data_IF_032052145714
#
_entry.id   IF_032052145714
#
_cell.length_a   1.000
_cell.length_b   1.000
_cell.length_c   1.000
_cell.angle_alpha   90.00
_cell.angle_beta   90.00
_cell.angle_gamma   90.00
#
_symmetry.space_group_name_H-M   'P 1'
#
loop_
_entity.id
_entity.type
_entity.pdbx_description
1 polymer ?
#
# COMPACT_ATOMS: atom_id res chain seq x y z
N UNK A 1 -4.62 -49.36 2.42
CA UNK A 1 -3.51 -49.85 3.13
C UNK A 1 -3.18 -47.79 3.84
N UNK A 2 -3.22 -47.72 4.84
CA UNK A 2 -2.69 -46.15 5.42
C UNK A 2 -2.14 -45.99 6.26
N UNK A 3 -0.68 -45.27 5.06
CA UNK A 3 0.13 -45.35 6.37
C UNK A 3 0.07 -44.46 7.12
N UNK A 4 0.19 -44.38 7.94
CA UNK A 4 0.02 -42.85 8.85
C UNK A 4 1.41 -42.18 8.97
N UNK A 5 1.40 -40.86 7.99
CA UNK A 5 2.61 -40.00 8.51
C UNK A 5 2.69 -39.52 9.70
N UNK A 6 3.35 -39.87 10.53
CA UNK A 6 3.94 -39.24 11.69
C UNK A 6 3.98 -37.82 11.06
N UNK A 7 3.10 -36.56 11.89
CA UNK A 7 3.82 -35.90 11.27
C UNK A 7 5.17 -35.02 12.20
N UNK A 8 5.99 -34.67 11.16
CA UNK A 8 7.29 -34.32 11.67
C UNK A 8 7.56 -32.77 11.93
N UNK A 9 6.65 -32.58 12.57
CA UNK A 9 6.24 -30.94 13.30
C UNK A 9 7.74 -30.63 13.90
N UNK A 10 8.54 -29.71 13.73
CA UNK A 10 9.84 -29.29 14.72
C UNK A 10 9.54 -28.13 15.56
N UNK A 11 8.06 -27.43 15.29
CA UNK A 11 7.92 -26.39 15.95
C UNK A 11 8.54 -25.41 14.96
N UNK A 12 8.87 -24.92 13.70
CA UNK A 12 9.51 -24.19 13.11
C UNK A 12 8.70 -23.50 12.34
N UNK A 13 7.71 -24.41 11.96
CA UNK A 13 6.07 -24.33 11.10
C UNK A 13 5.77 -22.92 11.65
N UNK A 14 5.31 -22.39 10.25
CA UNK A 14 4.54 -21.07 10.33
C UNK A 14 3.81 -21.36 9.91
N UNK A 15 2.41 -20.32 9.95
CA UNK A 15 1.62 -20.30 9.63
C UNK A 15 0.96 -18.72 9.48
N UNK A 16 0.11 -18.81 7.90
CA UNK A 16 -0.42 -17.25 7.93
C UNK A 16 -1.56 -17.80 8.25
N UNK A 17 -2.25 -16.57 8.95
CA UNK A 17 -3.53 -17.24 9.53
C UNK A 17 -4.69 -15.81 9.01
N UNK A 18 -4.27 -14.84 8.91
CA UNK A 18 -4.50 -13.74 8.07
C UNK A 18 -3.96 -12.80 7.00
N UNK A 19 -4.88 -12.15 6.19
CA UNK A 19 -4.56 -11.34 4.82
C UNK A 19 -4.71 -10.22 4.91
N UNK A 20 -4.32 -9.12 4.41
CA UNK A 20 -4.77 -7.91 3.38
C UNK A 20 -3.85 -7.20 2.80
N UNK A 21 -4.65 -6.65 2.06
CA UNK A 21 -3.39 -5.87 0.83
C UNK A 21 -4.26 -5.27 0.13
N UNK A 22 -3.68 -3.80 -0.90
CA UNK A 22 -4.45 -3.20 -1.85
C UNK A 22 -3.16 -3.50 -2.90
N UNK A 23 -3.87 -3.15 -3.71
CA UNK A 23 -3.30 -3.55 -5.54
C UNK A 23 -3.73 -2.62 -6.72
N UNK A 24 -2.69 -2.54 -7.06
CA UNK A 24 -3.70 -1.52 -8.64
C UNK A 24 -4.91 -2.48 -9.39
N UNK A 25 -5.78 -1.66 -9.19
CA UNK A 25 -7.24 -2.65 -9.84
C UNK A 25 -7.80 -3.40 -8.67
N UNK A 26 -7.02 -3.62 -7.98
CA UNK A 26 -8.17 -4.23 -6.53
C UNK A 26 -7.47 -3.91 -5.01
N UNK A 27 -9.10 -3.79 -4.03
CA UNK A 27 -9.09 -2.88 -3.43
C UNK A 27 -9.05 -3.98 -2.01
N UNK A 28 -8.83 -5.38 -2.42
CA UNK A 28 -8.67 -6.29 -1.27
C UNK A 28 -8.23 -7.64 -1.92
N UNK A 29 -7.46 -8.62 -1.28
CA UNK A 29 -6.54 -9.51 -1.86
C UNK A 29 -7.73 -10.51 -2.23
N UNK A 30 -9.48 -10.79 -2.12
CA UNK A 30 -10.36 -11.25 -2.53
C UNK A 30 -10.67 -10.73 -4.15
N UNK A 31 -10.33 -9.43 -4.30
CA UNK A 31 -10.68 -8.92 -5.38
C UNK A 31 -9.12 -8.98 -6.31
N UNK A 32 -8.09 -9.04 -5.94
CA UNK A 32 -7.01 -9.27 -6.23
C UNK A 32 -6.84 -11.31 -7.19
N UNK A 33 -7.51 -11.51 -5.90
CA UNK A 33 -7.51 -13.37 -6.29
C UNK A 33 -8.72 -13.38 -7.93
N UNK A 34 -9.36 -12.24 -7.61
CA UNK A 34 -10.44 -12.50 -8.86
C UNK A 34 -10.00 -11.95 -9.90
N UNK A 35 -8.92 -11.10 -9.87
CA UNK A 35 -8.33 -10.19 -11.16
C UNK A 35 -7.25 -11.25 -11.95
N UNK A 36 -6.34 -11.92 -10.99
CA UNK A 36 -5.65 -12.99 -11.66
C UNK A 36 -5.99 -14.51 -11.91
N UNK A 37 -7.78 -14.77 -11.45
CA UNK A 37 -8.13 -15.70 -11.78
C UNK A 37 -8.88 -15.50 -12.92
N UNK A 38 -9.12 -14.31 -13.48
CA UNK A 38 -9.63 -13.83 -14.75
C UNK A 38 -9.02 -13.27 -16.14
N UNK A 39 -7.26 -13.10 -15.42
CA UNK A 39 -6.63 -12.65 -16.12
C UNK A 39 -6.45 -11.13 -16.56
N UNK A 40 -6.99 -10.32 -15.80
CA UNK A 40 -7.21 -8.43 -15.85
C UNK A 40 -6.15 -8.26 -15.43
N UNK A 41 -5.73 -7.26 -16.65
CA UNK A 41 -4.89 -6.32 -16.87
C UNK A 41 -5.05 -4.68 -15.88
N UNK A 42 -3.66 -5.12 -14.71
CA UNK A 42 -4.04 -3.43 -13.85
C UNK A 42 -3.45 -2.47 -14.06
N UNK A 43 -2.36 -2.39 -15.18
CA UNK A 43 -1.29 -1.22 -15.59
C UNK A 43 -1.96 -0.32 -16.86
N UNK A 44 -2.08 0.76 -16.44
CA UNK A 44 -2.49 1.98 -17.04
C UNK A 44 -1.10 2.38 -18.20
N UNK A 45 -2.24 2.31 -19.10
CA UNK A 45 -1.06 3.29 -20.34
C UNK A 45 -1.77 4.47 -20.47
N UNK A 46 -0.71 5.79 -20.70
CA UNK A 46 -1.44 6.82 -20.31
C UNK A 46 -0.89 7.31 -21.84
N UNK A 47 -1.58 8.58 -22.79
CA UNK A 47 -1.45 9.47 -23.26
C UNK A 47 -0.57 10.59 -23.17
N UNK A 48 0.23 10.83 -24.32
CA UNK A 48 1.01 12.39 -24.28
C UNK A 48 0.07 13.36 -23.69
N UNK A 49 -0.94 13.42 -24.04
CA UNK A 49 -1.93 14.34 -23.49
C UNK A 49 -2.50 14.31 -21.70
N UNK A 50 -2.37 13.28 -21.64
CA UNK A 50 -2.37 12.96 -20.20
C UNK A 50 -1.14 13.26 -18.98
N UNK A 51 0.03 12.55 -19.86
CA UNK A 51 1.40 13.18 -18.94
C UNK A 51 1.77 14.54 -19.30
N UNK A 52 1.14 15.24 -20.50
CA UNK A 52 2.03 16.03 -20.38
C UNK A 52 0.55 17.28 -19.53
N UNK A 53 -0.46 17.08 -19.34
CA UNK A 53 -1.32 17.97 -18.23
C UNK A 53 -0.75 17.28 -17.21
N UNK A 54 -0.42 16.50 -16.73
CA UNK A 54 -0.13 15.97 -15.44
C UNK A 54 1.66 16.09 -15.09
N UNK A 55 2.11 17.34 -16.39
CA UNK A 55 3.42 18.08 -15.92
C UNK A 55 4.69 17.45 -16.75
N UNK A 56 4.53 16.75 -17.02
CA UNK A 56 5.75 15.62 -17.78
C UNK A 56 6.24 16.72 -19.25
N UNK A 57 7.78 16.47 -19.12
CA UNK A 57 8.57 17.41 -19.65
C UNK A 57 8.00 16.85 -21.46
N UNK A 58 7.55 17.40 -22.49
CA UNK A 58 7.69 17.29 -23.86
C UNK A 58 8.55 16.33 -24.55
N UNK A 59 10.16 17.03 -24.03
CA UNK A 59 11.01 16.59 -24.88
C UNK A 59 11.28 15.23 -23.77
N UNK A 60 10.85 14.64 -22.45
CA UNK A 60 11.26 13.63 -21.83
C UNK A 60 10.69 12.73 -22.77
N UNK A 61 9.12 12.82 -23.39
CA UNK A 61 8.06 11.82 -23.82
C UNK A 61 8.61 11.48 -25.25
N UNK A 62 9.40 12.63 -26.21
CA UNK A 62 9.92 12.30 -27.10
C UNK A 62 11.52 11.30 -27.18
N UNK A 63 11.92 10.79 -26.18
CA UNK A 63 12.61 9.96 -25.69
C UNK A 63 12.07 8.38 -26.29
N UNK A 64 12.78 7.86 -27.07
CA UNK A 64 12.47 6.29 -27.43
C UNK A 64 12.40 5.22 -26.23
N UNK A 65 12.84 5.45 -25.02
CA UNK A 65 13.04 4.64 -24.12
C UNK A 65 12.23 4.67 -23.35
N UNK A 66 11.24 5.94 -23.11
CA UNK A 66 10.36 6.41 -21.80
C UNK A 66 9.25 5.38 -22.24
N UNK A 67 8.49 5.16 -20.89
CA UNK A 67 7.44 4.10 -20.72
C UNK A 67 6.50 4.54 -20.50
N UNK A 68 5.39 4.83 -21.22
CA UNK A 68 3.97 5.35 -20.77
C UNK A 68 3.41 5.03 -19.97
N UNK A 69 3.56 3.76 -18.82
CA UNK A 69 2.60 3.08 -18.64
C UNK A 69 3.10 2.76 -16.86
N UNK A 70 2.11 2.62 -16.09
CA UNK A 70 2.41 2.85 -14.50
C UNK A 70 1.13 2.09 -14.20
N UNK A 71 1.19 1.46 -12.56
CA UNK A 71 0.30 0.63 -11.76
C UNK A 71 0.19 1.71 -10.41
N UNK A 72 -0.81 2.07 -10.08
CA UNK A 72 -1.29 2.72 -9.21
C UNK A 72 -2.19 2.64 -8.42
N UNK A 73 -2.00 2.54 -7.18
CA UNK A 73 -3.05 2.18 -5.81
C UNK A 73 -4.23 3.37 -6.00
N UNK A 74 -5.71 2.83 -6.01
CA UNK A 74 -6.42 4.23 -5.84
C UNK A 74 -7.00 4.29 -4.94
N UNK A 75 -7.25 5.59 -4.54
CA UNK A 75 -7.67 6.05 -3.10
C UNK A 75 -6.52 6.26 -1.96
N UNK A 76 -5.34 6.09 -2.73
CA UNK A 76 -4.07 6.03 -1.66
C UNK A 76 -4.00 7.08 -0.62
N UNK A 77 -4.63 8.59 -1.68
CA UNK A 77 -4.57 9.50 -0.53
C UNK A 77 -5.34 9.60 1.08
N UNK A 78 -7.00 8.88 0.44
CA UNK A 78 -7.47 8.64 2.12
C UNK A 78 -6.82 7.93 3.15
N UNK A 79 -7.25 8.64 4.22
CA UNK A 79 -6.81 7.64 5.42
C UNK A 79 -7.68 8.08 6.77
N UNK A 80 -8.33 7.37 7.73
CA UNK A 80 -8.80 7.49 8.67
C UNK A 80 -8.15 7.93 9.72
N UNK A 81 -7.70 8.92 9.93
CA UNK A 81 -6.94 9.50 10.66
C UNK A 81 -7.17 9.57 12.31
N UNK A 82 -8.80 9.95 12.49
CA UNK A 82 -9.30 9.86 13.75
C UNK A 82 -8.99 8.34 14.29
N UNK A 83 -9.11 6.95 13.42
CA UNK A 83 -9.14 5.79 13.77
C UNK A 83 -7.91 5.40 14.51
N UNK A 84 -7.09 6.07 14.11
CA UNK A 84 -5.42 5.32 14.20
C UNK A 84 -4.94 6.61 15.14
N UNK A 85 -5.40 7.58 15.54
CA UNK A 85 -5.09 8.42 16.59
C UNK A 85 -4.03 9.17 16.28
N UNK A 86 -4.54 9.95 15.30
CA UNK A 86 -3.43 11.44 14.25
C UNK A 86 -4.84 12.16 14.11
N UNK A 87 -4.07 13.63 14.40
CA UNK A 87 -4.76 14.85 14.10
C UNK A 87 -4.73 14.86 12.48
N UNK A 88 -5.91 15.69 11.69
CA UNK A 88 -6.27 15.63 10.28
C UNK A 88 -4.60 16.20 9.74
N UNK A 89 -4.03 17.16 10.41
CA UNK A 89 -2.93 18.07 9.85
C UNK A 89 -1.89 17.46 10.02
N UNK A 90 -2.12 16.37 10.72
CA UNK A 90 -0.44 15.33 10.93
C UNK A 90 -0.68 14.26 9.99
N UNK A 91 -1.65 13.24 9.43
CA UNK A 91 -1.81 12.93 8.93
C UNK A 91 -1.76 13.67 7.43
N UNK A 92 -1.94 14.49 6.80
CA UNK A 92 -1.38 15.40 5.66
C UNK A 92 -0.06 14.71 5.57
N UNK A 93 0.95 15.02 6.51
CA UNK A 93 2.13 14.57 6.10
C UNK A 93 2.77 13.38 6.13
N UNK A 94 2.08 12.04 6.57
CA UNK A 94 2.02 10.93 6.56
C UNK A 94 2.55 10.75 4.97
N UNK A 95 3.22 9.63 4.87
CA UNK A 95 3.50 9.11 3.53
C UNK A 95 2.16 8.14 3.21
N UNK A 96 1.84 8.52 2.20
CA UNK A 96 0.54 7.45 1.98
C UNK A 96 1.00 5.78 1.84
N UNK A 97 2.23 5.11 1.47
CA UNK A 97 2.66 4.38 1.80
C UNK A 97 2.47 3.37 3.75
N UNK A 98 2.50 4.76 4.56
CA UNK A 98 2.78 4.18 5.61
C UNK A 98 1.12 3.96 5.84
N UNK A 99 0.02 5.13 5.76
CA UNK A 99 -1.36 5.32 5.52
C UNK A 99 -1.61 3.97 5.44
N UNK A 100 -1.63 3.24 3.66
CA UNK A 100 -2.05 1.98 3.51
C UNK A 100 -1.38 0.54 4.55
N UNK A 101 -0.26 0.92 5.03
CA UNK A 101 0.06 -0.30 5.90
C UNK A 101 -0.72 -0.08 7.00
N UNK A 102 -0.74 0.99 7.88
CA UNK A 102 -1.54 0.92 9.00
C UNK A 102 -2.93 0.27 8.39
N UNK A 103 -3.43 0.77 7.82
CA UNK A 103 -4.89 -0.20 7.14
C UNK A 103 -4.68 -1.11 7.08
N UNK A 104 -3.76 -1.72 6.10
CA UNK A 104 -3.65 -3.25 5.71
C UNK A 104 -3.40 -3.93 7.27
N UNK A 105 -2.56 -3.58 8.19
CA UNK A 105 -2.25 -3.88 9.36
C UNK A 105 -3.28 -4.25 9.72
N UNK A 106 -4.30 -3.12 10.23
CA UNK A 106 -5.67 -3.83 11.04
C UNK A 106 -6.52 -4.93 10.55
N UNK A 107 -6.62 -4.76 9.31
CA UNK A 107 -7.56 -5.38 8.19
C UNK A 107 -6.66 -7.01 8.33
N UNK A 108 -5.49 -7.07 8.60
CA UNK A 108 -4.61 -8.31 8.44
C UNK A 108 -5.00 -9.21 10.04
N UNK A 109 -5.02 -8.31 10.53
CA UNK A 109 -5.86 -8.46 12.34
C UNK A 109 -6.82 -9.04 12.53
N UNK A 110 -7.91 -8.11 12.11
CA UNK A 110 -9.28 -8.63 11.53
C UNK A 110 -9.62 -9.54 10.82
N UNK A 111 -9.40 -9.92 9.90
CA UNK A 111 -9.50 -11.24 9.17
C UNK A 111 -8.76 -12.53 9.35
N UNK A 112 -7.55 -12.27 10.48
CA UNK A 112 -6.96 -13.54 11.15
C UNK A 112 -8.03 -13.41 12.74
N UNK A 113 -9.22 -13.03 13.00
CA UNK A 113 -9.81 -12.92 13.96
C UNK A 113 -9.10 -12.39 15.55
N UNK A 114 -8.32 -11.06 15.55
CA UNK A 114 -7.32 -11.47 16.08
C UNK A 114 -8.14 -9.71 16.63
N UNK A 115 -8.01 -9.30 18.08
CA UNK A 115 -8.12 -7.72 18.48
C UNK A 115 -6.64 -7.53 19.31
N UNK A 116 -6.02 -6.55 18.78
CA UNK A 116 -4.77 -6.18 19.06
C UNK A 116 -4.75 -6.05 20.86
N UNK A 117 -5.64 -5.08 21.05
CA UNK A 117 -5.88 -4.80 22.15
C UNK A 117 -5.97 -5.74 23.78
N UNK A 118 -6.81 -6.83 23.13
CA UNK A 118 -7.13 -7.47 23.95
C UNK A 118 -6.13 -8.96 24.27
N UNK A 119 -5.53 -8.83 23.11
CA UNK A 119 -4.13 -10.26 22.44
C UNK A 119 -3.09 -10.17 23.75
N UNK A 120 -2.88 -10.96 24.43
CA UNK A 120 -2.07 -11.21 25.91
C UNK A 120 -1.00 -11.48 25.75
N UNK A 121 -0.72 -11.81 24.48
CA UNK A 121 0.75 -12.19 23.49
C UNK A 121 1.90 -10.78 23.15
N UNK A 122 2.81 -11.17 22.71
CA UNK A 122 3.62 -10.20 21.72
C UNK A 122 3.36 -10.14 20.34
N UNK A 123 3.03 -9.15 19.92
CA UNK A 123 3.09 -9.09 18.25
C UNK A 123 4.16 -8.46 17.75
N UNK A 124 5.07 -9.09 16.53
CA UNK A 124 6.07 -8.20 16.52
C UNK A 124 5.62 -7.85 14.68
N UNK A 125 5.91 -6.49 14.65
CA UNK A 125 5.93 -6.07 13.09
C UNK A 125 7.03 -6.05 12.77
N UNK A 126 6.90 -6.51 11.28
CA UNK A 126 8.30 -6.86 10.24
C UNK A 126 8.08 -5.74 8.76
N UNK A 127 8.25 -4.68 8.67
CA UNK A 127 7.72 -4.26 7.22
C UNK A 127 9.00 -3.53 6.18
N UNK A 128 8.72 -3.69 4.96
CA UNK A 128 9.36 -3.22 3.91
C UNK A 128 8.68 -1.92 3.12
N UNK A 129 9.65 -0.67 2.77
CA UNK A 129 8.53 0.57 1.99
C UNK A 129 9.98 1.01 0.86
N UNK A 130 9.10 1.50 0.09
CA UNK A 130 9.70 1.55 -1.37
C UNK A 130 10.79 3.12 -0.91
N UNK A 131 11.17 3.38 -2.24
CA UNK A 131 11.52 5.47 -1.94
C UNK A 131 10.34 5.80 -1.57
N UNK A 132 10.58 7.06 -0.40
CA UNK A 132 9.75 8.08 -0.03
C UNK A 132 9.88 9.01 -0.99
N UNK A 133 9.21 9.34 -2.32
CA UNK A 133 8.71 10.21 -2.77
C UNK A 133 7.77 11.56 -2.48
N UNK A 134 7.45 10.95 -1.42
CA UNK A 134 5.63 11.89 -1.16
C UNK A 134 6.76 12.82 -0.20
N UNK A 135 7.75 13.06 1.02
CA UNK A 135 8.62 13.74 1.63
C UNK A 135 9.48 14.17 0.57
N UNK A 136 9.87 13.83 -0.45
CA UNK A 136 11.15 15.07 -1.53
C UNK A 136 9.91 15.94 -2.38
N UNK A 137 8.95 15.75 -2.54
CA UNK A 137 7.82 16.56 -3.23
C UNK A 137 6.98 17.83 -2.27
N UNK A 138 6.85 17.10 -0.91
CA UNK A 138 6.28 18.06 0.41
C UNK A 138 8.05 19.11 0.33
N UNK A 139 8.96 18.88 0.60
CA UNK A 139 10.06 19.67 0.73
C UNK A 139 10.64 20.48 -0.61
N UNK A 140 10.45 20.20 -1.78
CA UNK A 140 10.79 20.85 -3.17
C UNK A 140 9.22 21.70 -3.45
N UNK A 141 8.23 21.54 -3.03
CA UNK A 141 6.85 22.63 -3.28
C UNK A 141 6.88 23.41 -2.20
N UNK A 142 6.65 24.74 -2.10
CA UNK A 142 7.42 26.00 -1.83
C UNK A 142 5.74 26.02 -1.18
N UNK A 143 4.15 26.06 -1.52
CA UNK A 143 2.92 25.69 -1.46
C UNK A 143 2.65 25.05 -0.47
N UNK A 144 3.42 23.69 -0.71
CA UNK A 144 2.80 22.57 0.35
C UNK A 144 3.51 22.88 1.63
N UNK A 145 4.95 23.30 1.64
CA UNK A 145 5.11 23.58 2.94
C UNK A 145 5.04 24.35 3.58
N UNK A 146 4.45 25.74 3.21
CA UNK A 146 4.14 26.94 3.92
C UNK A 146 2.57 26.13 4.43
N UNK A 147 2.04 25.31 3.91
CA UNK A 147 0.45 24.76 4.48
C UNK A 147 0.46 23.90 5.34
N UNK A 148 1.58 23.17 4.99
CA UNK A 148 1.88 22.26 6.88
C UNK A 148 2.20 22.93 7.48
N UNK A 149 2.57 24.39 8.12
CA UNK A 149 3.00 25.03 9.42
C UNK A 149 4.28 24.54 9.70
N UNK A 150 5.43 25.88 10.77
CA UNK A 150 6.46 25.04 11.19
C UNK A 150 5.97 24.56 12.40
N UNK A 151 6.26 23.25 12.78
CA UNK A 151 6.72 22.80 13.83
C UNK A 151 7.55 23.65 14.50
#
# INVERSE_FOLDING_TARGET
>A
MNIPVASSRNGLEVAIIGMAGRFPGAKSTEEFWQNLRDGIESVTTFSDEDLIASGVDSAVLQDPNYVKAGAFLEEAEFFDAFFFGFNPREAEVIDPQQRVFLECSWEALENAGYNSQTYEGLIGVYAGVGMNSYASNIWTNETLRNSIGSY
#
